data_IF_372117188723
#
_entry.id   IF_372117188723
#
_cell.length_a   1.000
_cell.length_b   1.000
_cell.length_c   1.000
_cell.angle_alpha   90.00
_cell.angle_beta   90.00
_cell.angle_gamma   90.00
#
_symmetry.space_group_name_H-M   'P 1'
#
loop_
_entity.id
_entity.type
_entity.pdbx_description
1 polymer ?
#
# COMPACT_ATOMS: atom_id res chain seq x y z
N UNK A 1 19.57 -0.02 -6.86
CA UNK A 1 19.03 -1.26 -7.10
C UNK A 1 20.00 -1.72 -6.03
N UNK A 2 20.42 -1.95 -4.65
CA UNK A 2 20.93 -2.49 -3.90
C UNK A 2 21.16 -2.11 -2.58
N UNK A 3 20.04 -2.86 -2.19
CA UNK A 3 19.81 -3.06 -0.59
C UNK A 3 19.15 -4.03 -0.01
N UNK A 4 18.15 -4.49 -0.83
CA UNK A 4 17.18 -5.60 -0.35
C UNK A 4 17.91 -6.46 -0.66
N UNK A 5 19.00 -7.62 -0.36
CA UNK A 5 19.61 -8.83 -0.55
C UNK A 5 20.00 -9.17 0.98
N UNK A 6 18.61 -10.00 1.00
CA UNK A 6 18.66 -10.90 3.09
C UNK A 6 19.69 -11.98 2.29
N UNK A 7 21.07 -11.94 3.38
CA UNK A 7 21.91 -12.79 4.17
C UNK A 7 21.30 -13.42 5.38
N UNK A 8 21.26 -14.73 5.56
CA UNK A 8 20.69 -15.53 6.49
C UNK A 8 21.89 -15.52 7.40
N UNK A 9 22.04 -14.63 8.12
CA UNK A 9 22.91 -15.60 9.31
C UNK A 9 22.49 -15.51 10.83
N UNK A 10 22.31 -16.86 10.97
CA UNK A 10 22.30 -17.08 12.64
C UNK A 10 23.26 -16.86 13.59
N UNK A 11 23.21 -16.07 14.47
CA UNK A 11 24.13 -16.06 15.19
C UNK A 11 23.38 -15.98 17.07
N UNK A 12 23.72 -17.48 17.61
CA UNK A 12 23.69 -17.64 18.95
C UNK A 12 24.75 -16.83 19.55
N UNK A 13 24.18 -15.81 20.35
CA UNK A 13 25.27 -15.31 21.51
C UNK A 13 25.06 -15.33 23.01
N UNK A 14 25.39 -16.10 23.67
CA UNK A 14 25.23 -16.37 25.31
C UNK A 14 26.24 -15.16 25.93
N UNK A 15 25.11 -14.65 27.28
CA UNK A 15 26.03 -14.61 28.29
C UNK A 15 26.54 -13.21 29.09
N UNK A 16 26.03 -12.70 29.41
CA UNK A 16 27.20 -12.11 30.58
C UNK A 16 26.53 -10.96 31.13
N UNK A 17 26.01 -11.24 32.91
CA UNK A 17 25.58 -10.26 33.47
C UNK A 17 26.96 -9.07 34.06
N UNK A 18 26.48 -8.03 34.16
CA UNK A 18 26.94 -7.18 34.86
C UNK A 18 26.36 -5.75 35.92
N UNK A 19 25.74 -6.09 36.67
CA UNK A 19 24.89 -5.10 37.60
C UNK A 19 26.05 -4.42 37.73
N UNK A 20 25.98 -2.95 37.84
CA UNK A 20 26.25 -1.29 38.15
C UNK A 20 25.23 -0.77 38.47
N UNK A 21 24.94 -0.74 40.00
CA UNK A 21 24.40 0.09 40.78
C UNK A 21 25.00 1.85 40.95
N UNK A 22 24.11 2.54 40.77
CA UNK A 22 24.64 4.07 40.61
C UNK A 22 23.27 4.67 41.32
N UNK A 23 24.08 4.74 42.61
CA UNK A 23 22.58 5.33 43.41
C UNK A 23 23.25 6.92 43.31
N UNK A 24 22.34 7.71 42.65
CA UNK A 24 22.49 9.30 42.58
C UNK A 24 21.28 9.88 43.75
N UNK A 25 21.46 10.92 44.44
CA UNK A 25 20.82 11.62 45.76
C UNK A 25 19.59 12.53 44.83
N UNK A 26 18.24 12.08 44.75
CA UNK A 26 17.32 12.85 44.46
C UNK A 26 17.92 14.18 45.85
N UNK A 27 18.17 15.56 44.74
CA UNK A 27 17.57 17.00 45.26
C UNK A 27 16.25 17.49 44.58
N UNK A 28 15.82 17.32 45.82
CA UNK A 28 14.03 17.76 45.34
C UNK A 28 14.18 19.60 46.35
N UNK A 29 14.33 20.27 44.67
CA UNK A 29 14.16 21.56 44.53
C UNK A 29 12.80 22.00 44.08
N UNK A 30 12.14 22.32 45.22
CA UNK A 30 10.79 22.80 45.00
C UNK A 30 11.04 23.79 44.54
N UNK A 31 11.04 24.71 43.43
CA UNK A 31 10.40 25.56 42.88
C UNK A 31 9.15 25.82 42.73
N UNK A 32 8.86 27.21 43.83
CA UNK A 32 7.39 27.68 43.84
C UNK A 32 7.70 28.72 42.03
N UNK A 33 7.30 28.09 41.30
CA UNK A 33 7.06 28.76 40.10
C UNK A 33 5.23 29.04 39.66
N UNK A 34 4.68 29.92 40.41
CA UNK A 34 3.86 30.45 40.29
C UNK A 34 3.52 31.48 38.78
N UNK A 35 3.86 31.06 37.82
CA UNK A 35 4.13 31.58 36.45
C UNK A 35 2.97 30.66 36.01
N UNK A 36 2.06 31.24 35.14
CA UNK A 36 1.14 30.80 34.21
C UNK A 36 1.84 30.40 33.00
N UNK A 37 2.85 29.65 33.00
CA UNK A 37 3.42 29.15 31.34
C UNK A 37 1.94 28.71 30.31
N UNK A 38 1.84 29.49 29.63
CA UNK A 38 0.85 29.13 28.46
C UNK A 38 1.75 27.90 27.75
N UNK A 39 1.24 26.40 28.51
CA UNK A 39 1.72 25.42 28.27
C UNK A 39 1.40 25.21 26.68
N UNK A 40 2.63 25.48 25.90
CA UNK A 40 2.47 25.01 24.32
C UNK A 40 3.05 23.85 24.06
N UNK A 41 2.05 22.91 23.72
CA UNK A 41 2.68 21.70 23.63
C UNK A 41 3.34 21.66 22.53
N UNK A 42 4.52 20.88 22.19
CA UNK A 42 5.82 20.59 21.27
C UNK A 42 5.03 19.34 20.59
N UNK A 43 4.12 20.18 19.47
CA UNK A 43 3.20 18.96 18.60
C UNK A 43 4.33 18.09 17.70
N UNK A 44 5.86 18.78 17.44
CA UNK A 44 6.39 18.32 16.11
C UNK A 44 7.83 17.53 16.94
N UNK A 45 8.04 16.05 16.57
CA UNK A 45 9.60 15.15 16.82
C UNK A 45 10.67 16.22 16.84
N UNK A 46 11.41 16.21 17.57
CA UNK A 46 12.98 16.28 17.51
C UNK A 46 13.56 15.77 15.87
N UNK A 47 15.09 16.19 15.64
CA UNK A 47 15.79 15.61 14.32
C UNK A 47 15.76 14.00 14.35
N UNK A 48 15.79 13.89 15.54
CA UNK A 48 16.48 12.65 16.00
C UNK A 48 15.48 11.50 16.30
N UNK A 49 14.63 11.73 17.23
CA UNK A 49 13.29 10.69 17.35
C UNK A 49 12.63 10.59 15.85
N UNK A 50 12.22 11.92 14.68
CA UNK A 50 12.19 11.47 13.12
C UNK A 50 12.94 10.39 12.24
N UNK A 51 14.37 10.69 12.76
CA UNK A 51 15.14 9.92 12.05
C UNK A 51 15.25 8.26 12.68
N UNK A 52 15.26 8.38 13.89
CA UNK A 52 14.55 6.34 14.23
C UNK A 52 13.61 5.80 13.93
N UNK A 53 12.43 7.16 13.82
CA UNK A 53 10.99 6.56 13.45
C UNK A 53 10.96 6.49 11.99
N UNK A 54 11.83 7.17 11.18
CA UNK A 54 12.24 6.47 9.80
C UNK A 54 12.81 5.43 9.72
N UNK A 55 13.92 5.19 10.13
CA UNK A 55 14.19 3.51 10.23
C UNK A 55 13.23 2.45 11.00
N UNK A 56 12.77 2.69 11.49
CA UNK A 56 11.78 2.06 12.13
C UNK A 56 10.63 1.90 11.26
N UNK A 57 10.24 2.65 10.40
CA UNK A 57 9.21 2.52 9.62
C UNK A 57 9.70 1.40 8.07
N UNK A 58 10.85 1.65 8.12
CA UNK A 58 11.67 1.11 6.93
C UNK A 58 11.73 -0.36 7.50
N UNK A 59 12.09 -0.47 8.36
CA UNK A 59 12.08 -2.11 9.14
C UNK A 59 10.72 -2.53 8.84
N UNK A 60 9.88 -1.57 9.31
CA UNK A 60 8.20 -2.45 9.69
C UNK A 60 7.23 -2.56 8.13
N UNK A 61 8.08 -2.01 7.39
CA UNK A 61 7.37 -2.55 5.84
C UNK A 61 7.73 -3.73 5.04
N UNK A 62 9.28 -3.72 5.43
CA UNK A 62 9.57 -5.11 4.83
C UNK A 62 8.82 -6.28 5.91
N UNK A 63 8.78 -6.18 6.82
CA UNK A 63 8.07 -7.24 7.61
C UNK A 63 7.00 -7.20 7.23
N UNK A 64 5.99 -6.45 7.21
CA UNK A 64 4.35 -6.15 6.77
C UNK A 64 3.97 -7.19 5.93
N UNK A 65 2.86 -7.55 6.20
CA UNK A 65 1.89 -9.33 5.13
C UNK A 65 2.04 -8.24 3.56
N UNK A 66 1.50 -7.09 3.60
CA UNK A 66 1.20 -5.92 2.47
C UNK A 66 2.32 -6.23 1.50
N UNK A 67 3.79 -6.17 2.03
CA UNK A 67 5.09 -6.16 1.03
C UNK A 67 5.23 -7.59 0.84
N UNK A 68 5.01 -8.41 1.68
CA UNK A 68 5.47 -10.09 1.71
C UNK A 68 4.38 -10.85 0.67
N UNK A 69 2.79 -10.38 0.46
CA UNK A 69 2.32 -10.47 -0.56
C UNK A 69 2.94 -10.11 -1.85
N UNK A 70 3.38 -8.94 -2.02
CA UNK A 70 3.62 -8.32 -3.69
C UNK A 70 4.77 -8.67 -3.86
N UNK A 71 5.42 -9.12 -2.72
CA UNK A 71 7.03 -9.98 -2.99
C UNK A 71 6.35 -11.53 -4.02
N UNK A 72 5.65 -12.15 -3.27
CA UNK A 72 4.84 -13.28 -3.51
C UNK A 72 4.32 -13.45 -4.98
N UNK A 73 3.55 -12.18 -5.06
CA UNK A 73 2.66 -11.87 -6.59
C UNK A 73 4.26 -11.25 -7.55
N UNK A 74 5.33 -10.65 -7.16
CA UNK A 74 6.30 -10.71 -8.00
C UNK A 74 7.10 -11.59 -8.92
N UNK A 75 6.97 -13.15 -7.96
CA UNK A 75 7.69 -14.33 -7.69
C UNK A 75 7.01 -14.71 -8.63
N UNK A 76 5.31 -14.84 -8.58
CA UNK A 76 4.46 -15.50 -9.66
C UNK A 76 4.67 -14.86 -11.07
N UNK A 77 4.96 -13.75 -11.05
CA UNK A 77 4.74 -13.04 -12.53
C UNK A 77 6.28 -13.13 -13.32
N UNK A 78 7.48 -13.64 -12.41
CA UNK A 78 8.37 -14.25 -12.69
C UNK A 78 8.63 -15.44 -13.38
N UNK A 79 8.01 -15.97 -12.70
CA UNK A 79 7.42 -17.53 -12.98
C UNK A 79 6.33 -17.80 -14.80
N UNK A 80 5.10 -16.55 -14.21
CA UNK A 80 4.56 -16.78 -15.72
C UNK A 80 5.74 -16.12 -16.78
N UNK A 81 6.85 -15.54 -17.08
CA UNK A 81 7.61 -15.23 -17.63
C UNK A 81 8.40 -16.45 -17.95
N UNK A 82 8.66 -16.96 -17.44
CA UNK A 82 9.60 -18.67 -17.57
C UNK A 82 8.77 -19.60 -18.17
N UNK A 83 7.08 -19.65 -18.15
CA UNK A 83 6.21 -20.03 -18.56
C UNK A 83 6.17 -20.17 -20.24
N UNK A 84 6.05 -18.57 -20.49
CA UNK A 84 6.12 -18.02 -21.72
C UNK A 84 7.60 -17.95 -22.40
N UNK A 85 8.82 -18.52 -21.88
CA UNK A 85 9.71 -18.77 -22.66
C UNK A 85 9.57 -20.35 -22.63
N UNK A 86 8.85 -21.80 -21.98
CA UNK A 86 9.31 -22.46 -22.25
C UNK A 86 8.33 -23.32 -23.66
N UNK A 87 7.96 -22.67 -24.43
CA UNK A 87 8.00 -23.09 -26.29
C UNK A 87 9.05 -22.72 -26.45
N UNK A 88 10.36 -22.29 -26.13
CA UNK A 88 11.39 -22.30 -26.66
C UNK A 88 12.27 -23.69 -26.78
N UNK A 89 12.01 -24.38 -25.43
CA UNK A 89 12.62 -25.63 -25.18
C UNK A 89 11.74 -26.62 -25.00
N UNK A 90 12.64 -27.95 -25.98
CA UNK A 90 12.09 -29.20 -26.15
C UNK A 90 11.05 -29.61 -25.13
N UNK A 91 9.97 -30.42 -25.37
CA UNK A 91 9.03 -30.82 -24.96
C UNK A 91 8.92 -32.16 -24.84
N UNK A 92 8.97 -32.89 -23.81
CA UNK A 92 8.97 -34.36 -23.40
C UNK A 92 7.82 -34.64 -22.89
N UNK A 93 7.08 -36.12 -23.42
CA UNK A 93 5.87 -36.01 -23.02
C UNK A 93 5.87 -38.11 -23.20
N UNK A 94 5.44 -38.97 -22.24
CA UNK A 94 5.32 -40.18 -22.13
C UNK A 94 3.68 -39.82 -22.59
N UNK A 95 3.61 -41.21 -23.38
CA UNK A 95 2.47 -41.44 -23.98
C UNK A 95 1.96 -42.91 -23.97
N UNK A 96 0.53 -43.31 -23.74
CA UNK A 96 0.27 -44.50 -23.41
C UNK A 96 -1.11 -44.96 -24.14
N UNK A 97 -1.46 -45.55 -24.91
CA UNK A 97 -3.01 -45.50 -25.54
C UNK A 97 -3.30 -47.14 -25.75
N UNK A 98 -4.52 -47.50 -25.37
CA UNK A 98 -4.92 -49.07 -25.68
C UNK A 98 -6.44 -48.88 -26.60
N UNK A 99 -6.36 -48.91 -28.05
CA UNK A 99 -6.99 -49.37 -28.84
C UNK A 99 -7.70 -50.28 -29.41
N UNK A 100 -9.29 -50.52 -28.89
CA UNK A 100 -9.79 -51.86 -29.21
C UNK A 100 -10.43 -51.74 -30.87
N UNK A 101 -9.70 -52.22 -32.07
CA UNK A 101 -10.68 -51.83 -33.09
C UNK A 101 -11.46 -52.72 -33.13
N UNK A 102 -12.65 -52.35 -34.14
CA UNK A 102 -13.08 -53.45 -34.16
C UNK A 102 -13.21 -52.86 -35.76
N UNK A 103 -12.94 -54.11 -36.54
CA UNK A 103 -12.21 -53.66 -38.40
C UNK A 103 -13.22 -54.61 -38.71
N UNK A 104 -14.12 -53.89 -39.28
CA UNK A 104 -14.83 -54.85 -40.70
C UNK A 104 -13.77 -54.49 -41.64
N UNK A 105 -13.20 -55.64 -41.99
CA UNK A 105 -12.42 -55.48 -43.35
C UNK A 105 -13.34 -55.96 -44.72
N UNK A 106 -13.56 -54.51 -45.53
CA UNK A 106 -14.21 -55.20 -46.77
C UNK A 106 -13.32 -55.41 -47.70
N UNK A 107 -12.64 -56.63 -47.68
CA UNK A 107 -12.27 -57.32 -48.66
C UNK A 107 -13.56 -57.76 -49.99
N UNK A 108 -13.17 -56.97 -51.07
CA UNK A 108 -13.89 -56.79 -52.56
C UNK A 108 -14.57 -58.52 -52.87
N UNK A 109 -14.63 -59.59 -52.15
CA UNK A 109 -15.28 -60.49 -52.15
C UNK A 109 -16.07 -60.89 -51.10
N UNK A 110 -17.55 -60.75 -51.37
CA UNK A 110 -18.63 -61.50 -50.88
C UNK A 110 -18.07 -62.66 -49.58
N UNK A 111 -17.77 -62.22 -48.54
CA UNK A 111 -18.12 -63.15 -47.60
C UNK A 111 -18.75 -62.23 -46.29
N UNK A 112 -19.39 -62.82 -45.89
CA UNK A 112 -20.66 -62.02 -44.88
C UNK A 112 -20.45 -62.48 -43.54
N UNK A 113 -19.20 -63.18 -43.46
CA UNK A 113 -19.03 -63.58 -42.01
C UNK A 113 -17.53 -64.13 -41.61
N UNK A 114 -16.31 -62.79 -42.15
CA UNK A 114 -15.11 -63.09 -41.44
C UNK A 114 -15.17 -62.29 -40.59
N UNK A 115 -15.61 -62.25 -39.62
CA UNK A 115 -15.21 -61.11 -38.11
C UNK A 115 -13.74 -61.13 -37.98
N UNK A 116 -12.72 -59.85 -38.51
CA UNK A 116 -11.73 -59.88 -38.10
C UNK A 116 -11.44 -60.05 -36.74
N UNK A 117 -10.66 -60.69 -35.86
CA UNK A 117 -10.65 -60.64 -34.58
C UNK A 117 -10.47 -58.99 -34.34
N UNK A 118 -10.88 -58.72 -33.24
CA UNK A 118 -10.55 -57.38 -32.57
C UNK A 118 -9.24 -57.69 -31.84
N UNK A 119 -8.34 -56.64 -32.43
CA UNK A 119 -7.08 -56.34 -32.32
C UNK A 119 -6.81 -55.31 -31.47
N UNK A 120 -6.95 -55.84 -30.10
CA UNK A 120 -6.47 -55.04 -29.00
C UNK A 120 -4.92 -54.18 -29.32
N UNK A 121 -4.71 -52.94 -29.93
CA UNK A 121 -3.65 -52.21 -29.72
C UNK A 121 -2.94 -51.52 -28.73
N UNK A 122 -2.23 -52.02 -27.98
CA UNK A 122 -1.43 -50.99 -27.07
C UNK A 122 -0.24 -50.50 -27.36
N UNK A 123 -0.05 -49.40 -27.34
CA UNK A 123 1.32 -48.64 -28.01
C UNK A 123 1.47 -47.61 -26.18
N UNK A 124 2.90 -47.56 -26.60
CA UNK A 124 3.63 -46.66 -25.70
C UNK A 124 4.48 -46.42 -26.15
N UNK A 125 4.69 -44.70 -26.12
CA UNK A 125 5.77 -44.41 -26.68
C UNK A 125 6.21 -43.01 -26.03
N UNK A 126 7.12 -42.15 -26.88
CA UNK A 126 8.24 -40.81 -26.11
C UNK A 126 8.26 -39.72 -27.42
N UNK A 127 7.34 -38.81 -27.07
CA UNK A 127 7.33 -37.58 -28.17
C UNK A 127 7.78 -36.66 -27.22
N UNK A 128 8.92 -36.45 -27.96
CA UNK A 128 9.52 -35.29 -28.05
C UNK A 128 9.43 -33.83 -29.16
N UNK A 129 9.01 -32.94 -28.43
CA UNK A 129 8.42 -31.87 -29.39
C UNK A 129 9.14 -30.64 -29.46
N UNK A 130 9.80 -29.98 -30.00
CA UNK A 130 10.42 -28.50 -30.49
C UNK A 130 9.67 -27.82 -31.07
N UNK A 131 9.35 -26.50 -30.67
CA UNK A 131 8.95 -25.35 -31.83
C UNK A 131 9.62 -24.54 -32.32
N UNK A 132 10.51 -24.77 -33.63
CA UNK A 132 11.32 -24.06 -34.90
C UNK A 132 10.52 -22.92 -34.90
N UNK A 133 9.79 -22.62 -35.47
CA UNK A 133 9.27 -21.28 -35.87
C UNK A 133 7.99 -21.20 -35.91
N UNK A 134 7.28 -19.27 -35.16
CA UNK A 134 6.07 -19.82 -35.08
C UNK A 134 5.56 -18.37 -35.24
N UNK A 135 6.11 -17.49 -36.32
CA UNK A 135 6.09 -16.39 -36.67
C UNK A 135 5.71 -15.49 -35.85
N UNK A 136 7.00 -15.38 -35.06
CA UNK A 136 7.12 -14.54 -33.74
C UNK A 136 5.99 -14.49 -32.53
N UNK A 137 5.29 -15.63 -32.75
CA UNK A 137 4.07 -15.68 -31.93
C UNK A 137 4.53 -15.79 -30.01
N UNK A 138 5.87 -16.87 -30.31
CA UNK A 138 6.46 -16.91 -28.91
C UNK A 138 7.07 -16.12 -28.61
N UNK A 139 7.74 -15.38 -29.37
CA UNK A 139 8.51 -13.67 -29.19
C UNK A 139 7.65 -13.08 -28.54
N UNK A 140 5.88 -12.28 -29.35
CA UNK A 140 5.36 -11.55 -28.72
C UNK A 140 4.91 -11.89 -27.00
N UNK A 141 4.55 -13.76 -27.03
CA UNK A 141 4.24 -13.84 -25.79
C UNK A 141 5.52 -13.50 -24.49
N UNK A 142 6.78 -13.92 -24.62
CA UNK A 142 7.33 -13.36 -23.95
C UNK A 142 7.44 -11.70 -23.62
N UNK A 143 7.33 -11.19 -24.43
CA UNK A 143 7.77 -9.18 -24.78
C UNK A 143 6.30 -9.52 -23.65
N UNK A 144 5.51 -9.89 -23.97
CA UNK A 144 3.77 -9.30 -23.49
C UNK A 144 4.08 -10.05 -21.42
N UNK A 145 4.54 -10.80 -21.30
CA UNK A 145 5.01 -11.20 -20.00
C UNK A 145 5.94 -10.22 -19.33
N UNK A 146 7.10 -10.21 -20.42
CA UNK A 146 7.86 -9.30 -19.32
C UNK A 146 7.51 -8.01 -19.36
N UNK A 147 6.78 -7.30 -20.16
CA UNK A 147 6.28 -6.40 -19.78
C UNK A 147 5.15 -6.27 -18.55
N UNK A 148 4.49 -7.50 -18.38
CA UNK A 148 3.44 -7.36 -17.00
C UNK A 148 4.53 -7.72 -15.60
N UNK A 149 5.69 -8.33 -16.25
CA UNK A 149 6.28 -8.83 -14.75
C UNK A 149 6.93 -7.15 -14.46
N UNK A 150 7.63 -6.24 -15.46
CA UNK A 150 7.89 -4.74 -14.84
C UNK A 150 6.62 -4.05 -14.60
N UNK A 151 5.22 -4.49 -14.68
CA UNK A 151 4.35 -3.79 -14.36
C UNK A 151 3.83 -4.03 -12.94
N UNK A 152 4.10 -5.46 -12.32
CA UNK A 152 4.33 -5.99 -11.17
C UNK A 152 5.36 -5.32 -10.31
N UNK A 153 6.50 -5.10 -10.80
CA UNK A 153 7.54 -4.41 -10.05
C UNK A 153 7.37 -3.11 -9.60
N UNK A 154 6.48 -2.53 -10.35
CA UNK A 154 5.83 -0.54 -10.28
C UNK A 154 4.66 -1.45 -8.93
N UNK A 155 3.53 -1.86 -9.58
CA UNK A 155 2.78 -2.16 -8.10
C UNK A 155 3.42 -3.06 -7.14
N UNK A 156 4.82 -3.63 -6.73
CA UNK A 156 4.94 -3.94 -5.62
C UNK A 156 5.50 -1.99 -5.06
N UNK A 157 6.09 -1.22 -5.84
CA UNK A 157 6.84 -0.31 -5.18
C UNK A 157 5.43 1.00 -4.90
N UNK A 158 4.16 0.54 -5.76
CA UNK A 158 2.83 1.95 -5.18
C UNK A 158 2.61 0.89 -3.85
N UNK A 159 2.30 -0.39 -3.76
CA UNK A 159 2.15 -1.28 -2.19
C UNK A 159 2.76 -0.38 -1.20
N UNK A 160 4.15 -0.22 -1.11
CA UNK A 160 4.94 0.05 -0.73
C UNK A 160 4.97 1.39 -0.29
N UNK A 161 4.73 2.23 -1.38
CA UNK A 161 4.67 4.15 -1.28
C UNK A 161 2.68 3.89 -0.28
N UNK A 162 2.08 3.55 -0.44
CA UNK A 162 0.69 3.64 0.07
C UNK A 162 0.58 2.84 1.42
N UNK A 163 1.19 2.37 2.27
CA UNK A 163 1.45 1.71 3.19
C UNK A 163 2.55 2.26 4.28
N UNK A 164 3.67 3.11 2.99
CA UNK A 164 4.52 4.60 4.15
C UNK A 164 3.59 5.27 4.53
N UNK A 165 3.08 6.40 3.58
CA UNK A 165 1.88 6.81 3.71
C UNK A 165 0.53 6.64 4.69
N UNK A 166 0.17 5.72 4.78
CA UNK A 166 -0.64 4.97 5.90
C UNK A 166 0.13 4.71 7.17
N UNK A 167 1.38 4.52 7.46
CA UNK A 167 2.02 4.55 8.20
C UNK A 167 1.95 5.75 9.20
N UNK A 168 2.38 6.72 8.14
CA UNK A 168 3.15 8.23 8.35
C UNK A 168 1.50 8.80 8.86
N UNK A 169 0.56 8.42 7.85
CA UNK A 169 -1.09 9.07 8.34
C UNK A 169 -1.41 8.47 9.99
N UNK A 170 -1.30 7.19 10.51
CA UNK A 170 -1.68 6.61 11.80
C UNK A 170 -0.52 7.43 12.76
N UNK A 171 0.35 7.89 12.43
CA UNK A 171 1.46 8.07 13.31
C UNK A 171 1.08 9.90 13.70
N UNK A 172 0.40 10.72 12.41
CA UNK A 172 -0.01 12.06 12.88
C UNK A 172 -1.52 11.96 13.30
N UNK A 173 -2.36 10.91 13.06
CA UNK A 173 -3.53 10.59 13.85
C UNK A 173 -3.15 10.26 15.67
N UNK A 174 -2.54 9.62 15.70
CA UNK A 174 -2.42 9.22 16.63
C UNK A 174 -1.62 10.22 17.68
N UNK A 175 -0.27 11.06 17.16
CA UNK A 175 -0.07 12.18 17.81
C UNK A 175 -0.89 13.53 17.99
N UNK A 176 -1.82 13.59 16.65
CA UNK A 176 -3.11 14.69 17.31
C UNK A 176 -4.22 14.49 18.20
N UNK A 177 -4.17 13.34 18.16
CA UNK A 177 -5.14 12.99 19.46
C UNK A 177 -4.96 12.99 20.39
N UNK A 178 -3.23 12.32 20.97
CA UNK A 178 -2.43 12.74 22.69
C UNK A 178 -2.38 13.91 22.71
N UNK A 179 -2.05 14.94 21.60
CA UNK A 179 -2.11 16.09 22.21
C UNK A 179 -3.10 16.99 22.53
N UNK A 180 -4.35 16.44 21.96
CA UNK A 180 -5.75 17.12 22.24
C UNK A 180 -6.29 16.55 23.36
N UNK A 181 -6.14 14.91 23.79
CA UNK A 181 -6.53 14.43 24.80
C UNK A 181 -5.59 14.99 26.11
N UNK A 182 -4.52 15.48 25.83
CA UNK A 182 -3.76 16.18 27.31
C UNK A 182 -4.37 17.73 27.46
N UNK A 183 -4.66 18.59 26.04
CA UNK A 183 -5.35 19.88 26.81
C UNK A 183 -6.81 19.67 26.91
N UNK A 184 -7.08 18.55 26.69
CA UNK A 184 -9.28 18.48 27.25
C UNK A 184 -8.63 17.96 28.72
N UNK A 185 -7.76 17.27 28.68
CA UNK A 185 -7.81 16.92 30.68
C UNK A 185 -7.42 18.12 31.49
N UNK A 186 -6.41 19.16 30.74
CA UNK A 186 -6.36 20.13 31.38
C UNK A 186 -7.72 21.12 31.53
N UNK A 187 -8.30 21.08 30.38
CA UNK A 187 -10.03 22.07 30.27
C UNK A 187 -10.60 21.06 31.56
N UNK A 188 -10.60 20.26 31.55
CA UNK A 188 -12.15 19.40 32.34
C UNK A 188 -11.51 19.46 33.84
N UNK A 189 -10.10 19.67 34.28
CA UNK A 189 -9.52 20.06 35.33
C UNK A 189 -10.17 21.92 36.15
N UNK A 190 -9.91 22.43 34.79
CA UNK A 190 -10.63 23.77 34.95
C UNK A 190 -11.70 24.09 35.30
N UNK A 191 -12.60 23.42 34.11
CA UNK A 191 -14.04 23.53 34.91
C UNK A 191 -14.50 23.03 35.95
N UNK A 192 -13.62 21.86 36.46
CA UNK A 192 -14.00 21.20 37.99
C UNK A 192 -13.35 22.27 38.63
N UNK A 193 -12.47 22.63 38.93
CA UNK A 193 -12.15 24.03 39.84
C UNK A 193 -13.12 25.02 39.20
N UNK A 194 -13.42 25.82 38.44
CA UNK A 194 -14.21 26.78 38.53
C UNK A 194 -15.72 26.42 39.35
N UNK A 195 -16.25 25.19 38.53
CA UNK A 195 -17.61 24.72 39.08
C UNK A 195 -17.75 24.54 40.59
N UNK A 196 -16.28 24.47 41.35
CA UNK A 196 -16.18 24.22 42.61
C UNK A 196 -16.21 25.46 43.32
N UNK A 197 -15.24 26.59 42.64
CA UNK A 197 -15.59 28.28 43.34
C UNK A 197 -17.12 28.42 42.57
N UNK A 198 -17.62 28.18 42.00
CA UNK A 198 -19.10 28.44 41.97
C UNK A 198 -20.10 27.91 42.69
N UNK A 199 -20.17 26.44 43.43
CA UNK A 199 -20.67 25.64 44.46
C UNK A 199 -20.48 26.48 45.86
N UNK A 200 -19.18 27.10 46.18
CA UNK A 200 -19.29 27.76 47.25
C UNK A 200 -19.92 28.79 47.42
N UNK A 201 -19.50 29.68 46.32
CA UNK A 201 -20.07 31.35 46.44
C UNK A 201 -21.81 31.24 46.60
N UNK A 202 -22.26 29.97 45.88
CA UNK A 202 -24.06 29.33 45.67
C UNK A 202 -24.36 29.46 47.33
N UNK A 203 -23.57 28.35 48.41
CA UNK A 203 -23.78 27.89 48.99
C UNK A 203 -23.31 29.14 49.71
N UNK A 204 -22.85 30.11 49.78
CA UNK A 204 -22.37 31.12 50.98
C UNK A 204 -23.33 32.42 50.65
N UNK A 205 -24.39 32.00 49.52
CA UNK A 205 -25.75 32.82 49.28
C UNK A 205 -24.94 33.96 48.00
N UNK A 206 -23.60 34.13 47.67
CA UNK A 206 -23.31 34.98 47.01
C UNK A 206 -23.07 35.07 45.45
N UNK A 207 -23.69 33.71 45.13
CA UNK A 207 -23.64 33.34 43.59
C UNK A 207 -25.48 33.28 43.64
N UNK A 208 -26.04 32.93 42.41
CA UNK A 208 -27.61 32.54 41.84
C UNK A 208 -27.30 31.51 41.88
N UNK A 209 -28.00 30.05 42.22
CA UNK A 209 -28.23 28.91 41.30
C UNK A 209 -28.03 28.16 39.84
N UNK A 210 -28.37 29.03 39.56
CA UNK A 210 -28.21 29.03 37.84
C UNK A 210 -27.05 29.72 37.50
N UNK A 211 -26.20 30.13 38.37
CA UNK A 211 -24.45 29.58 37.71
C UNK A 211 -23.91 28.16 37.89
N UNK A 212 -24.15 28.07 38.74
CA UNK A 212 -23.73 26.67 39.19
C UNK A 212 -24.31 25.27 38.12
N UNK A 213 -25.86 25.57 37.96
CA UNK A 213 -26.29 24.58 36.98
C UNK A 213 -25.55 24.73 35.54
N UNK A 214 -25.03 26.08 35.29
CA UNK A 214 -24.45 26.48 33.65
C UNK A 214 -22.93 25.55 34.09
N UNK A 215 -22.35 26.03 35.06
CA UNK A 215 -20.35 25.89 35.65
C UNK A 215 -21.06 24.22 35.27
N UNK A 216 -22.24 22.79 35.73
CA UNK A 216 -22.02 21.77 35.69
C UNK A 216 -22.29 21.39 34.12
N UNK A 217 -23.17 22.13 33.44
CA UNK A 217 -23.59 21.80 32.14
C UNK A 217 -22.32 21.87 31.13
N UNK A 218 -21.15 23.21 31.77
CA UNK A 218 -20.01 23.12 30.57
C UNK A 218 -18.84 22.16 31.53
N UNK A 219 -19.16 21.53 32.37
CA UNK A 219 -18.21 20.45 33.00
C UNK A 219 -18.61 19.52 32.49
N UNK A 220 -19.80 19.40 32.12
CA UNK A 220 -20.27 17.73 31.67
C UNK A 220 -19.98 17.87 29.86
N UNK A 221 -20.18 19.32 29.49
CA UNK A 221 -19.84 19.24 27.91
C UNK A 221 -17.83 18.75 27.69
N UNK A 222 -17.47 19.18 28.57
CA UNK A 222 -15.88 19.22 28.30
C UNK A 222 -15.24 17.67 28.84
N UNK A 223 -16.14 17.17 29.74
CA UNK A 223 -16.26 15.64 30.18
C UNK A 223 -16.51 15.08 28.53
N UNK A 224 -17.47 15.28 28.45
CA UNK A 224 -18.33 14.62 26.93
C UNK A 224 -17.06 14.26 25.77
N UNK A 225 -16.55 15.69 25.72
CA UNK A 225 -15.47 16.03 24.63
C UNK A 225 -14.09 15.13 24.79
N UNK A 226 -13.63 15.41 25.94
CA UNK A 226 -12.41 14.64 26.56
C UNK A 226 -12.71 13.05 26.35
N UNK A 227 -13.73 12.42 26.67
CA UNK A 227 -14.21 10.81 26.42
C UNK A 227 -14.35 11.07 24.92
N UNK A 228 -14.74 11.34 23.95
CA UNK A 228 -14.56 11.63 22.81
C UNK A 228 -13.43 11.44 22.01
N UNK A 229 -12.48 12.70 22.26
CA UNK A 229 -10.86 12.12 22.18
C UNK A 229 -10.38 11.13 22.37
N UNK A 230 -10.93 10.86 23.74
CA UNK A 230 -10.08 9.22 24.29
C UNK A 230 -10.28 8.52 23.41
N UNK A 231 -11.28 7.87 23.21
CA UNK A 231 -12.10 7.14 22.18
C UNK A 231 -11.32 7.01 20.83
N UNK A 232 -11.31 8.41 20.27
CA UNK A 232 -10.64 8.54 19.08
C UNK A 232 -8.84 8.38 19.56
N UNK A 233 -8.32 8.37 19.93
CA UNK A 233 -6.89 7.97 20.62
C UNK A 233 -6.77 6.88 20.40
N UNK A 234 -7.47 6.02 21.46
CA UNK A 234 -7.76 4.13 21.48
C UNK A 234 -8.02 4.02 20.11
N UNK A 235 -8.74 4.74 18.96
CA UNK A 235 -8.93 3.84 17.81
C UNK A 235 -7.81 4.06 16.79
N UNK A 236 -7.29 5.55 17.03
CA UNK A 236 -6.12 5.64 15.96
C UNK A 236 -4.60 4.54 16.43
N UNK A 237 -4.40 4.94 17.98
CA UNK A 237 -3.49 4.00 18.45
C UNK A 237 -3.70 2.52 18.21
N UNK A 238 -4.57 1.84 18.09
CA UNK A 238 -5.09 0.53 17.51
C UNK A 238 -4.48 0.28 16.22
N UNK A 239 -4.68 1.34 15.03
CA UNK A 239 -4.37 1.53 13.99
C UNK A 239 -2.82 1.47 13.91
N UNK A 240 -2.26 2.41 14.21
CA UNK A 240 -0.99 2.70 14.56
C UNK A 240 -0.03 1.49 14.81
N UNK A 241 -0.68 0.78 16.35
CA UNK A 241 0.11 -1.06 16.50
C UNK A 241 -0.46 -1.79 15.60
N UNK A 242 -1.49 -1.61 15.10
CA UNK A 242 -1.42 -2.45 13.57
C UNK A 242 -0.77 -2.35 12.48
N UNK A 243 -0.35 -1.72 12.23
CA UNK A 243 0.51 -1.00 10.86
C UNK A 243 2.23 -1.58 11.68
N UNK A 244 2.48 -1.38 12.61
CA UNK A 244 3.77 -0.85 13.10
C UNK A 244 3.81 -1.45 15.04
N UNK A 245 4.23 -2.68 15.16
CA UNK A 245 3.13 -3.50 16.62
C UNK A 245 4.90 -3.04 17.52
N UNK A 246 6.12 -3.02 16.68
CA UNK A 246 7.23 -2.92 17.44
C UNK A 246 7.38 -1.65 18.08
N UNK A 247 6.38 -0.45 17.54
CA UNK A 247 7.32 0.63 17.75
C UNK A 247 5.97 1.66 18.70
N UNK A 248 6.57 2.11 20.01
CA UNK A 248 6.03 3.24 20.68
C UNK A 248 4.90 4.00 19.94
N UNK A 249 3.15 4.03 20.44
CA UNK A 249 2.20 4.72 19.66
C UNK A 249 3.07 6.37 19.58
N UNK A 250 3.00 7.00 18.78
CA UNK A 250 3.10 8.79 18.22
C UNK A 250 2.74 9.33 19.03
N UNK A 251 4.08 10.03 19.98
CA UNK A 251 2.53 11.34 20.67
C UNK A 251 3.23 13.10 20.27
N UNK A 252 4.07 12.79 19.26
CA UNK A 252 4.45 14.37 18.36
C UNK A 252 4.09 13.48 17.21
N UNK A 253 4.05 14.93 16.15
CA UNK A 253 4.26 15.09 15.05
C UNK A 253 5.52 14.70 13.94
N UNK A 254 5.57 13.84 13.11
CA UNK A 254 6.26 13.92 12.35
C UNK A 254 7.12 15.26 11.44
N UNK A 255 8.03 15.87 11.44
CA UNK A 255 8.27 17.06 11.04
C UNK A 255 8.35 16.54 9.33
N UNK A 256 8.03 17.71 8.64
CA UNK A 256 8.24 17.72 7.09
C UNK A 256 9.11 18.77 6.74
N UNK A 257 10.00 18.58 5.82
CA UNK A 257 11.03 19.25 5.51
C UNK A 257 10.21 19.95 4.19
N UNK A 258 9.81 21.50 4.42
CA UNK A 258 9.29 22.15 3.43
C UNK A 258 9.63 22.72 2.34
N UNK A 259 11.43 22.83 2.93
CA UNK A 259 11.88 23.63 1.15
C UNK A 259 11.86 22.67 -0.20
N UNK A 260 10.87 21.52 -0.29
CA UNK A 260 10.89 20.89 -1.29
C UNK A 260 9.52 21.01 -1.87
N UNK A 261 8.53 21.89 -1.12
CA UNK A 261 7.28 22.85 -1.66
C UNK A 261 7.08 23.80 -2.51
N UNK A 262 8.37 24.12 -2.83
CA UNK A 262 8.46 25.80 -3.37
C UNK A 262 8.56 25.63 -5.03
N UNK A 263 8.22 24.99 -5.40
CA UNK A 263 7.94 24.56 -6.97
C UNK A 263 7.00 25.27 -7.78
N UNK A 264 7.36 25.62 -9.23
CA UNK A 264 6.06 25.98 -9.71
C UNK A 264 4.74 24.69 -10.09
N UNK A 265 3.76 25.16 -9.80
CA UNK A 265 2.47 24.57 -10.30
C UNK A 265 2.54 23.37 -11.53
N UNK A 266 2.98 24.14 -12.66
CA UNK A 266 3.05 23.57 -14.01
C UNK A 266 3.67 22.29 -13.68
N UNK A 267 5.30 22.84 -13.34
CA UNK A 267 6.28 21.94 -12.81
C UNK A 267 6.16 20.84 -11.80
N UNK A 268 5.82 20.75 -11.06
CA UNK A 268 5.12 19.72 -10.32
C UNK A 268 3.46 18.82 -10.76
N UNK A 269 2.80 19.54 -11.71
CA UNK A 269 2.12 18.64 -12.65
C UNK A 269 2.80 17.62 -13.93
N UNK A 270 3.51 18.66 -14.15
CA UNK A 270 4.23 17.70 -15.52
C UNK A 270 4.94 16.25 -14.65
N UNK A 271 5.52 16.85 -13.66
CA UNK A 271 6.49 15.81 -12.89
C UNK A 271 5.54 14.72 -12.66
N UNK A 272 4.34 15.15 -11.56
CA UNK A 272 3.50 14.06 -11.38
C UNK A 272 2.97 13.29 -12.52
N UNK A 273 2.58 13.69 -13.49
CA UNK A 273 2.46 12.85 -15.18
C UNK A 273 3.44 11.92 -14.94
N UNK A 274 4.44 12.50 -14.93
CA UNK A 274 5.89 11.41 -15.44
C UNK A 274 6.31 10.86 -14.73
N UNK A 275 6.29 10.57 -13.11
CA UNK A 275 6.81 9.96 -12.35
C UNK A 275 5.65 8.85 -11.27
N UNK A 276 4.67 9.51 -12.07
CA UNK A 276 3.57 8.56 -11.21
C UNK A 276 3.29 7.55 -10.97
N UNK A 277 3.72 6.50 -10.50
CA UNK A 277 3.35 4.76 -10.24
C UNK A 277 2.22 4.51 -10.81
N UNK A 278 1.22 4.97 -10.79
CA UNK A 278 0.29 4.14 -11.41
C UNK A 278 -0.19 4.70 -13.05
N UNK A 279 0.57 5.73 -13.43
CA UNK A 279 0.68 6.08 -14.86
C UNK A 279 1.59 4.92 -15.87
N UNK A 280 2.88 4.86 -14.44
CA UNK A 280 3.95 4.05 -15.10
C UNK A 280 3.16 2.43 -15.77
N UNK A 281 2.67 2.13 -14.45
CA UNK A 281 2.06 0.95 -14.79
C UNK A 281 1.37 0.29 -15.72
N UNK A 282 0.30 1.40 -15.80
CA UNK A 282 -0.56 1.68 -16.77
C UNK A 282 0.18 1.61 -18.32
N UNK A 283 1.13 2.25 -18.29
CA UNK A 283 2.00 2.22 -19.58
C UNK A 283 3.04 1.15 -19.99
N UNK A 284 3.15 0.09 -18.65
CA UNK A 284 3.67 -1.25 -18.93
C UNK A 284 2.33 -1.60 -19.27
N UNK A 285 1.18 -2.07 -19.31
CA UNK A 285 0.12 -2.68 -19.65
C UNK A 285 -0.32 -2.60 -20.73
N UNK A 286 -0.40 -1.62 -21.31
CA UNK A 286 -0.55 -0.94 -22.77
C UNK A 286 0.75 -1.36 -23.94
N UNK A 287 1.94 -1.69 -23.00
CA UNK A 287 2.93 -2.09 -24.03
C UNK A 287 2.72 -4.04 -24.07
N UNK A 288 2.57 -4.34 -22.81
CA UNK A 288 1.78 -5.66 -22.62
C UNK A 288 1.16 -5.94 -23.73
N UNK A 289 0.20 -5.59 -23.60
CA UNK A 289 -1.50 -5.11 -24.59
C UNK A 289 -1.19 -4.89 -25.96
N UNK A 290 -0.16 -4.17 -26.43
CA UNK A 290 0.75 -4.14 -27.99
C UNK A 290 1.44 -5.24 -28.14
N UNK A 291 1.81 -5.72 -27.16
CA UNK A 291 2.39 -7.20 -27.85
C UNK A 291 1.79 -8.54 -27.89
N UNK A 292 0.60 -8.68 -27.30
CA UNK A 292 -0.60 -9.23 -27.37
C UNK A 292 -1.44 -9.00 -28.68
N UNK A 293 -1.77 -8.01 -28.86
CA UNK A 293 -2.35 -7.66 -30.33
C UNK A 293 -1.11 -8.49 -31.72
N UNK A 294 0.19 -8.46 -31.12
CA UNK A 294 1.36 -8.70 -32.17
C UNK A 294 0.82 -10.29 -32.29
N UNK A 295 0.77 -10.77 -31.27
CA UNK A 295 1.01 -12.30 -31.04
C UNK A 295 -0.51 -12.92 -31.32
N UNK A 296 -1.46 -11.77 -31.27
CA UNK A 296 -2.91 -12.45 -32.11
C UNK A 296 -3.09 -12.37 -33.43
N UNK A 297 -1.84 -11.39 -34.23
CA UNK A 297 -1.96 -11.42 -35.72
C UNK A 297 -0.84 -12.76 -36.07
N UNK A 298 -0.18 -12.93 -34.96
CA UNK A 298 1.05 -14.03 -35.33
C UNK A 298 0.00 -15.00 -35.54
N UNK A 299 -0.90 -15.49 -34.81
CA UNK A 299 -1.86 -16.93 -35.14
C UNK A 299 -2.57 -16.99 -35.90
N UNK A 300 -2.57 -16.23 -37.34
CA UNK A 300 -2.99 -16.41 -38.50
C UNK A 300 -2.20 -17.30 -39.18
N UNK A 301 -0.54 -17.13 -39.00
CA UNK A 301 0.54 -18.21 -39.23
C UNK A 301 1.11 -18.97 -39.35
N UNK A 302 1.27 -20.13 -39.64
CA UNK A 302 1.52 -21.73 -39.83
C UNK A 302 2.51 -21.14 -38.91
N UNK A 303 2.68 -22.78 -38.18
CA UNK A 303 3.61 -23.14 -37.14
C UNK A 303 4.23 -24.55 -37.39
N UNK A 304 5.63 -24.31 -37.24
CA UNK A 304 6.54 -25.32 -37.84
C UNK A 304 7.19 -25.93 -36.02
N UNK A 305 7.06 -27.19 -36.01
CA UNK A 305 7.77 -28.15 -35.34
C UNK A 305 8.27 -29.55 -35.69
N UNK A 306 9.11 -29.56 -34.75
CA UNK A 306 10.36 -30.62 -35.15
C UNK A 306 9.46 -31.70 -34.08
N UNK A 307 9.32 -32.86 -34.35
CA UNK A 307 9.07 -33.74 -33.89
C UNK A 307 9.85 -35.32 -33.97
N UNK A 308 10.18 -35.77 -32.57
CA UNK A 308 10.95 -36.72 -32.72
C UNK A 308 9.81 -37.84 -31.92
N UNK A 309 9.35 -38.44 -32.59
CA UNK A 309 8.97 -39.99 -31.43
C UNK A 309 9.46 -41.12 -31.62
N UNK A 310 9.04 -42.04 -30.65
CA UNK A 310 9.40 -43.48 -30.68
C UNK A 310 7.97 -44.09 -29.93
N UNK A 311 7.60 -45.18 -30.27
CA UNK A 311 6.89 -46.08 -30.46
C UNK A 311 6.92 -47.33 -30.04
N UNK A 312 6.54 -48.31 -29.10
CA UNK A 312 6.67 -49.34 -28.77
C UNK A 312 4.93 -50.11 -28.71
N UNK A 313 5.12 -50.89 -29.15
CA UNK A 313 3.37 -51.59 -30.24
C UNK A 313 3.12 -53.05 -28.95
N UNK A 314 2.19 -52.89 -28.62
CA UNK A 314 1.78 -54.16 -27.79
C UNK A 314 2.94 -54.47 -26.63
N UNK A 315 3.60 -53.86 -25.69
CA UNK A 315 4.38 -54.07 -24.69
C UNK A 315 4.49 -55.27 -24.29
N UNK A 316 3.28 -55.88 -23.96
CA UNK A 316 3.31 -57.22 -23.45
C UNK A 316 3.79 -58.54 -24.05
N UNK A 317 3.41 -58.07 -25.78
CA UNK A 317 4.01 -59.11 -26.28
C UNK A 317 5.78 -58.88 -26.97
N UNK A 318 6.22 -57.75 -26.86
CA UNK A 318 7.86 -57.48 -26.51
C UNK A 318 8.20 -58.30 -25.47
N UNK A 319 7.74 -58.53 -24.16
CA UNK A 319 8.30 -59.45 -23.32
C UNK A 319 8.86 -60.58 -23.59
N UNK A 320 8.08 -61.52 -25.03
CA UNK A 320 8.52 -62.75 -24.82
C UNK A 320 9.05 -62.68 -26.49
N UNK A 321 9.31 -62.25 -27.03
CA UNK A 321 9.49 -62.12 -28.80
C UNK A 321 10.13 -60.94 -28.86
N UNK A 322 10.80 -61.00 -30.05
CA UNK A 322 12.00 -59.98 -30.72
C UNK A 322 11.21 -58.57 -30.97
N UNK A 323 12.36 -57.76 -30.46
CA UNK A 323 12.18 -56.10 -30.64
C UNK A 323 11.90 -55.61 -32.25
N UNK A 324 10.72 -56.32 -32.93
CA UNK A 324 10.48 -56.14 -34.13
C UNK A 324 9.54 -55.01 -34.71
N UNK A 325 8.76 -54.99 -33.45
CA UNK A 325 7.77 -53.57 -33.77
C UNK A 325 7.94 -51.69 -33.14
N UNK A 326 9.15 -51.54 -32.85
CA UNK A 326 9.49 -50.48 -32.41
C UNK A 326 9.57 -49.37 -33.92
N UNK A 327 8.98 -47.96 -33.89
CA UNK A 327 8.93 -47.34 -34.79
C UNK A 327 9.44 -45.56 -34.08
N UNK A 328 10.65 -45.34 -34.98
CA UNK A 328 11.21 -44.08 -34.49
C UNK A 328 11.19 -42.89 -35.91
N UNK A 329 10.51 -42.05 -35.61
CA UNK A 329 10.73 -40.97 -36.48
C UNK A 329 11.01 -39.67 -35.73
N UNK A 330 11.43 -39.49 -37.01
CA UNK A 330 12.16 -37.74 -37.11
C UNK A 330 11.02 -36.82 -38.07
N UNK A 331 10.29 -36.08 -37.89
CA UNK A 331 9.50 -35.38 -38.86
C UNK A 331 9.61 -33.63 -38.50
N UNK A 332 9.55 -32.65 -39.21
CA UNK A 332 9.00 -31.33 -39.87
C UNK A 332 7.45 -31.39 -40.08
N UNK A 333 6.58 -30.85 -38.90
CA UNK A 333 5.25 -30.94 -38.70
C UNK A 333 4.70 -29.03 -38.94
N UNK A 334 4.05 -29.14 -40.12
CA UNK A 334 3.55 -27.74 -40.63
C UNK A 334 2.05 -27.94 -40.65
N UNK A 335 1.62 -27.10 -39.38
CA UNK A 335 0.25 -26.82 -38.99
C UNK A 335 -0.34 -25.14 -39.61
N UNK A 336 -1.14 -25.23 -39.77
CA UNK A 336 -1.73 -23.63 -40.03
C UNK A 336 -4.02 -24.27 -40.09
N UNK A 337 -4.37 -23.36 -39.25
CA UNK A 337 -5.73 -23.31 -39.35
C UNK A 337 -6.42 -22.52 -40.39
N UNK A 338 -6.76 -22.83 -41.88
CA UNK A 338 -7.01 -21.82 -42.40
C UNK A 338 -8.67 -21.16 -42.43
N UNK A 339 -9.53 -21.92 -41.49
CA UNK A 339 -10.59 -21.21 -41.10
C UNK A 339 -11.16 -22.04 -39.77
N UNK A 340 -11.56 -20.76 -38.82
CA UNK A 340 -12.20 -21.32 -37.24
C UNK A 340 -13.17 -20.59 -37.10
N UNK A 341 -13.66 -20.30 -38.24
CA UNK A 341 -15.50 -19.97 -37.74
C UNK A 341 -15.64 -18.37 -37.55
N UNK A 342 -14.34 -17.88 -37.74
CA UNK A 342 -14.06 -16.09 -37.33
C UNK A 342 -13.58 -16.11 -35.76
N UNK A 343 -13.47 -17.39 -35.50
CA UNK A 343 -12.67 -17.29 -33.51
C UNK A 343 -11.31 -16.22 -33.68
N UNK A 344 -9.92 -16.20 -34.62
CA UNK A 344 -9.06 -15.76 -34.36
C UNK A 344 -9.44 -14.14 -34.91
N UNK A 345 -10.18 -13.98 -36.08
CA UNK A 345 -10.59 -12.84 -36.09
C UNK A 345 -11.29 -11.69 -34.73
N UNK A 346 -12.12 -12.61 -34.09
CA UNK A 346 -12.68 -11.87 -32.63
C UNK A 346 -11.67 -12.18 -31.67
N UNK A 347 -10.81 -12.43 -31.62
CA UNK A 347 -9.69 -12.90 -30.60
C UNK A 347 -8.82 -11.37 -31.00
N UNK A 348 -8.62 -11.14 -32.34
CA UNK A 348 -8.21 -10.07 -32.57
C UNK A 348 -8.72 -8.74 -32.23
N UNK A 349 -9.76 -8.61 -32.74
CA UNK A 349 -10.36 -7.27 -31.82
C UNK A 349 -11.07 -7.23 -30.50
N UNK A 350 -10.97 -8.19 -29.80
CA UNK A 350 -10.59 -8.05 -28.15
C UNK A 350 -9.19 -7.83 -27.99
N UNK A 351 -8.29 -8.56 -28.12
CA UNK A 351 -6.59 -7.44 -28.01
C UNK A 351 -6.73 -5.97 -28.13
N UNK A 352 -6.99 -5.56 -29.40
CA UNK A 352 -7.53 -4.04 -29.85
C UNK A 352 -8.03 -3.50 -29.12
N UNK A 353 -9.24 -4.08 -28.75
CA UNK A 353 -10.33 -3.06 -27.80
C UNK A 353 -9.70 -3.14 -26.33
N UNK A 354 -9.12 -3.80 -26.05
CA UNK A 354 -8.53 -4.16 -24.41
C UNK A 354 -7.41 -2.87 -24.45
N UNK A 355 -6.41 -3.05 -25.88
CA UNK A 355 -5.37 -1.99 -25.47
C UNK A 355 -6.21 -0.53 -25.90
N UNK A 356 -7.52 -0.19 -26.75
CA UNK A 356 -8.17 1.37 -26.34
C UNK A 356 -8.38 0.98 -25.27
N UNK A 357 -8.87 0.27 -24.36
CA UNK A 357 -9.47 0.54 -23.28
C UNK A 357 -8.17 0.81 -22.37
N UNK A 358 -7.03 0.16 -22.23
CA UNK A 358 -6.38 0.62 -21.35
C UNK A 358 -5.58 2.47 -21.82
N UNK A 359 -5.41 2.80 -23.12
CA UNK A 359 -5.62 3.92 -23.67
C UNK A 359 -6.47 5.02 -22.86
N UNK A 360 -7.47 4.21 -23.37
CA UNK A 360 -8.31 5.60 -22.07
C UNK A 360 -8.17 5.51 -20.74
N UNK A 361 -8.02 4.70 -19.75
CA UNK A 361 -7.82 4.49 -18.93
C UNK A 361 -6.55 5.08 -18.24
N UNK A 362 -5.78 4.91 -18.81
CA UNK A 362 -4.77 6.39 -18.54
C UNK A 362 -5.21 7.64 -18.80
N UNK A 363 -6.00 8.20 -19.87
CA UNK A 363 -6.11 8.97 -20.34
C UNK A 363 -6.98 9.40 -18.98
N UNK A 364 -7.49 9.08 -18.41
CA UNK A 364 -8.82 9.43 -16.93
C UNK A 364 -7.69 9.30 -16.11
N UNK A 365 -6.89 8.27 -16.10
CA UNK A 365 -5.94 8.37 -14.32
C UNK A 365 -4.59 9.88 -14.60
N UNK A 366 -4.50 10.51 -16.22
CA UNK A 366 -3.58 11.43 -15.70
C UNK A 366 -4.70 13.00 -15.45
N UNK A 367 -5.91 12.77 -15.80
CA UNK A 367 -6.49 13.71 -15.71
C UNK A 367 -6.88 13.84 -14.14
N UNK A 368 -7.30 12.57 -13.45
CA UNK A 368 -7.51 12.72 -11.97
C UNK A 368 -6.07 13.02 -11.14
N UNK A 369 -5.11 12.88 -11.78
CA UNK A 369 -3.99 13.10 -10.63
C UNK A 369 -3.29 14.90 -11.39
N UNK A 370 -4.06 15.28 -12.22
CA UNK A 370 -4.17 16.67 -12.51
C UNK A 370 -4.70 16.70 -11.54
N UNK A 371 -5.83 16.91 -11.34
CA UNK A 371 -6.95 17.48 -10.23
C UNK A 371 -6.46 17.41 -9.03
N UNK A 372 -6.16 16.03 -8.66
CA UNK A 372 -5.68 16.06 -7.12
C UNK A 372 -4.24 16.86 -6.74
N UNK A 373 -3.45 16.87 -7.83
CA UNK A 373 -2.25 17.57 -7.50
C UNK A 373 -2.78 19.05 -7.80
N UNK A 374 -3.36 19.98 -8.48
CA UNK A 374 -4.10 21.05 -8.16
C UNK A 374 -4.37 21.25 -7.00
N UNK A 375 -5.49 20.51 -6.72
CA UNK A 375 -6.20 20.85 -5.16
C UNK A 375 -5.03 20.34 -4.36
N UNK A 376 -4.22 19.62 -4.22
CA UNK A 376 -3.16 19.93 -3.43
C UNK A 376 -2.05 20.74 -3.13
N UNK A 377 -1.59 21.51 -4.18
CA UNK A 377 -1.29 22.57 -4.02
C UNK A 377 -1.54 23.48 -3.63
N UNK A 378 -3.07 24.08 -3.91
CA UNK A 378 -4.29 24.94 -3.45
C UNK A 378 -3.80 25.07 -1.92
N UNK A 379 -4.00 23.76 -1.46
CA UNK A 379 -4.06 23.87 0.07
C UNK A 379 -2.40 24.11 0.76
N UNK A 380 -1.59 23.85 0.00
CA UNK A 380 0.09 23.82 0.42
C UNK A 380 0.51 25.61 0.22
N UNK A 381 -0.24 25.98 -0.84
CA UNK A 381 0.39 27.61 -0.99
C UNK A 381 0.09 28.36 -0.16
N UNK A 382 -1.14 28.13 0.93
CA UNK A 382 -1.23 29.35 1.99
C UNK A 382 -0.72 28.23 3.13
N UNK A 383 -0.29 27.42 3.49
CA UNK A 383 -0.23 26.54 4.27
C UNK A 383 0.66 27.34 5.29
N UNK A 384 1.70 27.64 4.85
CA UNK A 384 2.29 28.84 6.33
C UNK A 384 1.63 29.48 7.20
N UNK A 385 0.75 30.43 6.54
CA UNK A 385 -0.28 31.67 6.81
C UNK A 385 -1.06 31.11 7.52
N UNK A 386 -1.64 29.86 7.50
CA UNK A 386 -2.67 29.41 7.88
C UNK A 386 -2.35 28.50 9.60
N UNK A 387 -1.20 28.24 9.28
CA UNK A 387 -0.40 27.46 10.51
C UNK A 387 -0.29 28.65 11.36
N UNK A 388 0.49 29.49 10.92
CA UNK A 388 0.78 30.97 11.86
C UNK A 388 -0.54 31.80 12.08
N UNK A 389 -2.02 32.22 11.72
CA UNK A 389 -3.25 32.14 11.87
C UNK A 389 -3.51 31.29 13.05
N UNK A 390 -3.63 30.20 12.73
CA UNK A 390 -4.47 29.23 14.18
C UNK A 390 -3.72 29.16 15.09
N UNK A 391 -2.14 29.11 14.99
CA UNK A 391 -1.11 29.60 16.02
C UNK A 391 -1.56 30.53 16.96
N UNK A 392 -1.53 31.79 16.25
CA UNK A 392 -1.59 33.33 16.68
C UNK A 392 -3.53 33.46 17.60
N UNK A 393 -4.53 32.77 17.12
CA UNK A 393 -5.81 32.88 17.72
C UNK A 393 -5.62 32.06 18.88
N UNK A 394 -4.91 30.75 18.45
CA UNK A 394 -4.75 29.90 20.19
C UNK A 394 -3.95 30.17 21.28
N UNK A 395 -2.75 31.33 20.32
CA UNK A 395 -1.97 32.17 21.69
C UNK A 395 -2.89 33.24 22.13
N UNK A 396 -3.58 33.92 21.54
CA UNK A 396 -4.52 34.66 21.95
C UNK A 396 -5.48 34.39 22.91
N UNK A 397 -6.54 33.42 22.41
CA UNK A 397 -7.35 33.17 23.19
C UNK A 397 -6.78 32.50 24.95
N UNK A 398 -5.34 31.53 24.66
CA UNK A 398 -5.04 31.24 25.70
C UNK A 398 -4.76 32.58 26.76
N UNK A 399 -4.27 33.30 26.18
CA UNK A 399 -3.80 34.74 26.90
C UNK A 399 -5.24 35.64 27.52
N UNK A 400 -6.23 35.33 26.60
CA UNK A 400 -7.53 35.92 27.45
C UNK A 400 -8.53 35.34 28.02
N UNK A 401 -8.13 33.94 27.98
CA UNK A 401 -8.55 32.95 29.11
C UNK A 401 -7.98 33.33 30.32
N UNK A 402 -6.40 33.24 30.68
CA UNK A 402 -5.87 34.07 31.64
C UNK A 402 -5.91 34.86 32.22
N UNK A 403 -6.84 35.95 31.37
CA UNK A 403 -6.71 37.35 31.64
C UNK A 403 -8.02 37.32 32.85
N UNK A 404 -9.43 36.30 31.92
CA UNK A 404 -10.28 36.52 32.59
C UNK A 404 -10.67 35.67 33.76
N UNK A 405 -9.51 34.52 33.52
CA UNK A 405 -9.40 33.76 35.21
C UNK A 405 -9.53 34.47 36.53
N UNK A 406 -7.87 35.52 35.77
CA UNK A 406 -6.85 36.56 36.86
C UNK A 406 -8.94 37.73 37.45
N UNK A 407 -9.09 38.21 36.59
CA UNK A 407 -10.15 39.03 36.90
C UNK A 407 -11.90 38.46 37.58
N UNK A 408 -12.08 36.89 37.32
CA UNK A 408 -13.21 36.05 37.34
C UNK A 408 -12.84 36.34 39.23
N UNK A 409 -11.08 36.11 39.63
CA UNK A 409 -11.01 35.81 41.02
C UNK A 409 -11.02 36.84 41.52
N UNK A 410 -11.16 38.39 41.20
CA UNK A 410 -11.40 39.62 41.63
C UNK A 410 -12.77 39.96 41.91
N UNK A 411 -14.04 39.02 41.18
CA UNK A 411 -15.52 39.09 41.11
C UNK A 411 -15.50 40.38 39.63
N UNK A 412 -14.78 40.50 38.83
CA UNK A 412 -14.69 41.84 38.22
C UNK A 412 -15.58 41.03 36.63
N UNK A 413 -15.60 39.76 36.71
CA UNK A 413 -15.63 39.41 35.09
C UNK A 413 -17.05 38.70 35.58
N UNK A 414 -17.83 38.10 34.38
CA UNK A 414 -18.92 37.17 34.64
C UNK A 414 -18.71 35.86 34.28
N UNK A 415 -19.17 34.57 35.02
CA UNK A 415 -19.23 33.14 34.70
C UNK A 415 -19.17 33.10 33.12
N UNK A 416 -19.74 33.60 32.87
CA UNK A 416 -20.48 33.56 31.27
C UNK A 416 -19.22 33.60 30.60
N UNK A 417 -18.54 34.92 31.09
CA UNK A 417 -17.45 34.90 29.92
C UNK A 417 -16.19 34.47 29.74
N UNK A 418 -15.85 33.38 31.45
CA UNK A 418 -14.83 33.03 31.56
C UNK A 418 -14.96 30.99 31.00
N UNK A 419 -16.33 31.17 31.05
CA UNK A 419 -16.96 29.51 30.16
C UNK A 419 -16.41 29.70 28.80
N UNK A 420 -17.21 31.29 28.39
CA UNK A 420 -16.83 31.11 26.92
C UNK A 420 -15.59 31.16 26.56
N UNK A 421 -14.70 31.52 27.24
CA UNK A 421 -12.89 31.66 26.78
C UNK A 421 -12.53 30.50 27.20
N UNK A 422 -12.76 29.50 27.88
CA UNK A 422 -12.25 28.42 27.99
C UNK A 422 -12.93 27.24 26.59
N UNK A 423 -14.11 27.90 26.36
CA UNK A 423 -14.64 26.72 25.20
C UNK A 423 -13.57 27.35 23.73
N UNK A 424 -13.32 28.95 23.44
CA UNK A 424 -12.55 29.34 22.59
C UNK A 424 -11.62 29.20 22.44
N UNK A 425 -10.79 28.67 23.57
CA UNK A 425 -9.61 28.26 23.64
C UNK A 425 -9.09 27.05 23.37
N UNK A 426 -9.92 25.90 23.66
CA UNK A 426 -10.13 24.36 23.37
C UNK A 426 -10.96 24.19 21.57
N UNK A 427 -11.63 25.12 21.06
CA UNK A 427 -11.83 25.13 19.66
C UNK A 427 -10.37 26.00 18.62
N UNK A 428 -9.86 26.70 19.54
CA UNK A 428 -8.65 27.47 18.95
C UNK A 428 -7.80 26.19 18.80
N UNK A 429 -7.41 25.47 19.79
CA UNK A 429 -6.40 24.26 19.99
C UNK A 429 -6.72 23.03 19.17
N UNK A 430 -8.17 22.60 19.04
CA UNK A 430 -8.83 21.55 18.05
C UNK A 430 -8.28 22.32 16.45
N UNK A 431 -8.48 23.49 16.34
CA UNK A 431 -7.61 23.99 14.71
C UNK A 431 -6.77 24.29 14.52
N UNK A 432 -5.53 24.31 15.09
CA UNK A 432 -4.50 24.31 15.78
C UNK A 432 -3.71 23.25 14.83
N UNK A 433 -4.14 22.14 15.79
CA UNK A 433 -3.40 21.25 15.92
C UNK A 433 -3.91 20.09 14.27
N UNK A 434 -4.88 19.99 14.36
CA UNK A 434 -5.53 19.40 12.72
C UNK A 434 -5.19 20.50 11.69
N UNK A 435 -5.27 21.35 11.41
CA UNK A 435 -4.62 22.21 10.69
C UNK A 435 -2.93 22.01 10.73
N UNK A 436 -2.47 21.72 11.64
CA UNK A 436 -0.98 21.21 11.59
C UNK A 436 -0.55 19.92 10.85
N UNK A 437 -1.09 19.41 11.34
CA UNK A 437 -1.82 17.55 11.13
C UNK A 437 -1.83 17.31 9.64
N UNK A 438 -2.94 18.31 8.88
CA UNK A 438 -3.62 18.51 7.53
C UNK A 438 -2.08 19.04 6.61
N UNK A 439 -1.31 19.83 6.84
CA UNK A 439 -0.43 20.49 6.10
C UNK A 439 1.09 19.49 6.00
N UNK A 440 1.14 18.85 6.79
CA UNK A 440 2.45 17.82 7.57
C UNK A 440 1.80 16.60 6.06
N UNK A 441 0.39 15.91 6.41
CA UNK A 441 0.10 15.12 5.94
C UNK A 441 0.26 15.77 4.20
N UNK A 442 -0.74 16.54 3.71
CA UNK A 442 -0.64 17.17 2.39
C UNK A 442 0.58 16.93 1.79
N UNK A 443 1.85 17.83 2.28
CA UNK A 443 3.47 17.49 2.18
C UNK A 443 3.75 15.76 1.96
N UNK A 444 3.10 14.96 2.77
CA UNK A 444 3.71 13.43 2.42
C UNK A 444 2.74 13.01 1.40
N UNK A 445 1.21 13.56 0.97
CA UNK A 445 0.96 13.32 0.28
C UNK A 445 1.61 13.71 -1.62
N UNK A 446 1.71 14.55 -1.64
CA UNK A 446 2.61 15.04 -2.78
C UNK A 446 3.82 14.38 -3.09
N UNK A 447 4.81 14.29 -1.75
CA UNK A 447 5.79 13.36 -2.30
C UNK A 447 5.20 11.28 -2.82
N UNK A 448 4.24 11.34 -2.30
CA UNK A 448 3.40 10.16 -2.57
C UNK A 448 2.79 9.73 -3.60
N UNK A 449 2.31 10.94 -4.99
CA UNK A 449 2.00 11.43 -5.98
C UNK A 449 2.97 11.25 -6.69
N UNK A 450 4.27 11.96 -6.13
CA UNK A 450 5.13 12.11 -7.09
C UNK A 450 5.56 10.72 -7.39
N UNK A 451 5.73 9.98 -6.46
CA UNK A 451 6.69 8.63 -6.37
C UNK A 451 7.46 8.53 -5.76
N UNK A 452 7.93 9.95 -4.91
CA UNK A 452 9.10 10.23 -3.81
C UNK A 452 9.39 9.78 -2.50
N UNK A 453 8.32 9.51 -2.07
CA UNK A 453 7.87 9.07 -0.81
C UNK A 453 9.04 8.02 -0.65
N UNK A 454 9.29 6.42 -1.01
CA UNK A 454 10.00 5.91 -0.24
C UNK A 454 11.59 6.37 -0.52
N UNK A 455 11.70 6.80 -1.46
CA UNK A 455 13.57 7.97 -1.18
C UNK A 455 13.54 8.23 -0.49
N UNK A 456 12.31 9.73 -0.23
CA UNK A 456 12.36 10.40 1.28
C UNK A 456 12.73 10.16 1.95
N UNK A 457 11.78 8.66 2.45
CA UNK A 457 12.01 7.57 3.25
C UNK A 457 13.14 7.46 3.95
N UNK A 458 13.53 6.58 3.18
CA UNK A 458 15.01 6.16 2.94
C UNK A 458 16.26 6.90 2.98
N UNK A 459 16.12 8.03 2.67
CA UNK A 459 17.33 9.67 3.11
C UNK A 459 16.89 10.00 4.30
N UNK A 460 15.80 10.53 4.92
CA UNK A 460 15.55 11.04 6.14
C UNK A 460 15.91 9.62 7.49
N UNK A 461 15.86 8.38 7.09
CA UNK A 461 16.60 8.05 7.54
C UNK A 461 18.06 7.69 8.09
N UNK A 462 18.95 7.66 7.56
CA UNK A 462 20.00 8.04 7.18
C UNK A 462 20.50 9.55 8.41
#
# INVERSE_FOLDING_TARGET
MGIFKKEHKSLLLTGLFSLAFFITPLYIQAQDDSGSESIKPEMLMDVNTSKDFFKSLQISVIEHPIFLSSEANLAQSKEVLNIAKAPRRPQVSLFGSTTNRMQSSYDDRFSFFESSPIKDRTSTGILIEQLLFDFFSTKYQINEARNNLLAEEVVQEQKINSLLLKMITSCLDTASYDILKDLLRDSVRRHTEITEKIRIRVESGRAPTRELSRANARLAEAEAKLLRIELNYDSAKAEFMQLMPNIKACSQMIDLDQSDLSMDENQVIEMAINSNLNIKEVDLRIKAAKENVSKQRSNFWPRLNLTLQGDLYNPEYYMTKKLEEHDIYLGIQFQTELYTGGRKNSQLRIAKEQLNQLSYDRSTLAKDITSNIESLLSELKNADNRVKAYESAFNANGKSRDNLNLQFETSNVSLLELLQAERDLIESAENMVFNQRSVILSGYTQKAILGQLKSYVENSGK
#
